data_IF_656052104050
#
_entry.id   IF_656052104050
#
_cell.length_a   1.000
_cell.length_b   1.000
_cell.length_c   1.000
_cell.angle_alpha   90.00
_cell.angle_beta   90.00
_cell.angle_gamma   90.00
#
_symmetry.space_group_name_H-M   'P 1'
#
loop_
_entity.id
_entity.type
_entity.pdbx_description
1 polymer ?
#
# COMPACT_ATOMS: atom_id res chain seq x y z
N UNK A 1 -7.06 -20.86 0.80
CA UNK A 1 -6.65 -19.43 0.82
C UNK A 1 -6.77 -18.85 2.24
N UNK A 2 -6.00 -17.79 2.48
CA UNK A 2 -5.96 -17.13 3.80
C UNK A 2 -5.08 -15.88 3.72
N UNK A 3 -5.37 -14.95 4.63
CA UNK A 3 -4.59 -13.72 4.76
C UNK A 3 -3.16 -14.05 5.26
N UNK A 4 -2.20 -13.54 4.48
CA UNK A 4 -0.78 -13.71 4.78
C UNK A 4 -0.38 -12.79 5.97
N UNK A 5 0.91 -12.81 6.29
CA UNK A 5 1.46 -11.95 7.34
C UNK A 5 2.51 -11.01 6.73
N UNK A 6 2.03 -10.17 5.83
CA UNK A 6 2.84 -9.16 5.12
C UNK A 6 3.54 -8.18 6.10
N UNK A 7 3.35 -6.90 5.90
CA UNK A 7 3.81 -5.87 6.85
C UNK A 7 3.21 -6.17 8.24
N UNK A 8 3.40 -5.24 9.17
CA UNK A 8 2.86 -5.34 10.55
C UNK A 8 1.47 -6.00 10.57
N UNK A 9 0.55 -5.43 9.77
CA UNK A 9 -0.80 -5.97 9.57
C UNK A 9 -1.44 -5.28 8.38
N UNK A 10 -2.00 -6.12 7.50
CA UNK A 10 -2.77 -5.68 6.32
C UNK A 10 -3.67 -4.49 6.67
N UNK A 11 -4.04 -3.76 5.64
CA UNK A 11 -4.92 -2.60 5.79
C UNK A 11 -6.31 -3.08 6.24
N UNK A 12 -6.44 -3.15 7.55
CA UNK A 12 -7.69 -3.58 8.18
C UNK A 12 -8.84 -2.63 7.78
N UNK A 13 -8.47 -1.44 7.33
CA UNK A 13 -9.38 -0.39 6.87
C UNK A 13 -8.78 0.45 5.75
N UNK A 14 -9.25 0.24 4.52
CA UNK A 14 -8.81 1.02 3.37
C UNK A 14 -9.31 2.47 3.39
N UNK A 15 -8.42 3.38 3.71
CA UNK A 15 -8.77 4.81 3.84
C UNK A 15 -8.55 5.59 2.54
N UNK A 16 -9.20 6.72 2.28
CA UNK A 16 -8.99 7.43 1.00
C UNK A 16 -7.58 8.04 0.94
N UNK A 17 -7.02 8.10 -0.26
CA UNK A 17 -5.70 8.70 -0.52
C UNK A 17 -5.59 10.15 -0.01
N UNK A 18 -6.76 10.76 0.24
CA UNK A 18 -6.89 12.09 0.87
C UNK A 18 -6.30 12.12 2.30
N UNK A 19 -6.10 10.95 2.89
CA UNK A 19 -5.47 10.78 4.21
C UNK A 19 -4.06 10.18 4.11
N UNK A 20 -3.66 9.80 2.89
CA UNK A 20 -2.36 9.22 2.60
C UNK A 20 -1.38 10.35 2.26
N UNK A 21 -0.45 10.52 3.19
CA UNK A 21 0.63 11.52 3.03
C UNK A 21 1.76 10.97 2.15
N UNK A 22 2.11 9.72 2.43
CA UNK A 22 3.22 9.02 1.78
C UNK A 22 2.88 7.55 1.70
N UNK A 23 3.72 6.85 0.95
CA UNK A 23 3.59 5.41 0.69
C UNK A 23 4.73 4.88 -0.19
N UNK A 24 4.79 3.56 -0.28
CA UNK A 24 5.81 2.87 -1.06
C UNK A 24 5.25 1.55 -1.59
N UNK A 25 6.00 0.95 -2.50
CA UNK A 25 5.62 -0.32 -3.14
C UNK A 25 6.27 -1.50 -2.39
N UNK A 26 5.47 -2.53 -2.19
CA UNK A 26 5.94 -3.75 -1.53
C UNK A 26 5.80 -4.93 -2.49
N UNK A 27 6.95 -5.55 -2.70
CA UNK A 27 7.08 -6.74 -3.56
C UNK A 27 6.62 -7.98 -2.80
N UNK A 28 6.33 -9.02 -3.58
CA UNK A 28 5.90 -10.33 -3.08
C UNK A 28 7.07 -11.30 -3.05
N UNK A 29 7.59 -11.51 -1.84
CA UNK A 29 8.72 -12.40 -1.58
C UNK A 29 9.10 -12.46 -0.10
N UNK A 30 9.38 -11.27 0.44
CA UNK A 30 9.81 -11.10 1.84
C UNK A 30 8.72 -11.61 2.81
N UNK A 31 8.57 -10.96 3.96
CA UNK A 31 7.50 -11.25 4.93
C UNK A 31 6.12 -11.32 4.29
N UNK A 32 5.97 -10.62 3.16
CA UNK A 32 4.79 -10.70 2.30
C UNK A 32 5.08 -11.59 1.10
N UNK A 33 4.13 -12.45 0.83
CA UNK A 33 4.15 -13.34 -0.38
C UNK A 33 3.34 -12.74 -1.52
N UNK A 34 2.72 -11.59 -1.24
CA UNK A 34 1.83 -10.93 -2.19
C UNK A 34 2.28 -9.46 -2.30
N UNK A 35 1.74 -8.80 -3.29
CA UNK A 35 1.97 -7.35 -3.46
C UNK A 35 1.10 -6.57 -2.46
N UNK A 36 1.72 -5.57 -1.84
CA UNK A 36 1.02 -4.65 -0.92
C UNK A 36 1.58 -3.24 -1.02
N UNK A 37 0.76 -2.29 -0.60
CA UNK A 37 1.11 -0.87 -0.72
C UNK A 37 1.38 -0.36 0.67
N UNK A 38 2.67 -0.17 0.88
CA UNK A 38 3.21 0.34 2.14
C UNK A 38 2.82 1.82 2.30
N UNK A 39 1.56 2.06 2.58
CA UNK A 39 1.01 3.38 2.90
C UNK A 39 1.66 3.99 4.12
N UNK A 40 1.64 5.31 4.17
CA UNK A 40 2.24 6.10 5.25
C UNK A 40 1.38 7.36 5.46
N UNK A 41 0.12 7.07 5.78
CA UNK A 41 -0.87 8.11 6.08
C UNK A 41 -0.32 9.08 7.16
N UNK A 42 -1.08 10.14 7.39
CA UNK A 42 -0.65 11.15 8.38
C UNK A 42 -1.17 10.84 9.81
N UNK A 43 -1.99 9.80 9.90
CA UNK A 43 -2.59 9.36 11.16
C UNK A 43 -2.68 7.82 11.24
N UNK A 44 -1.66 7.17 10.70
CA UNK A 44 -1.53 5.70 10.70
C UNK A 44 -0.14 5.33 10.19
N UNK A 45 0.50 4.50 11.00
CA UNK A 45 1.82 3.94 10.63
C UNK A 45 1.76 3.21 9.28
N UNK A 46 2.90 2.66 8.89
CA UNK A 46 3.03 1.90 7.63
C UNK A 46 1.88 0.91 7.44
N UNK A 47 1.08 1.19 6.43
CA UNK A 47 -0.11 0.39 6.14
C UNK A 47 0.22 -0.51 4.94
N UNK A 48 -0.30 -1.72 4.97
CA UNK A 48 -0.09 -2.64 3.84
C UNK A 48 -1.41 -2.94 3.14
N UNK A 49 -1.53 -2.42 1.92
CA UNK A 49 -2.78 -2.55 1.18
C UNK A 49 -2.56 -3.19 -0.18
N UNK A 50 -3.17 -4.34 -0.40
CA UNK A 50 -2.95 -5.08 -1.66
C UNK A 50 -3.33 -4.19 -2.88
N UNK A 51 -2.46 -4.12 -3.89
CA UNK A 51 -2.64 -3.35 -5.13
C UNK A 51 -3.67 -3.98 -6.06
N UNK A 52 -4.86 -4.09 -5.49
CA UNK A 52 -6.03 -4.63 -6.19
C UNK A 52 -7.32 -3.86 -5.91
N UNK A 53 -7.13 -2.69 -5.29
CA UNK A 53 -8.24 -1.82 -4.90
C UNK A 53 -8.21 -0.58 -5.81
N UNK A 54 -9.26 0.22 -5.68
CA UNK A 54 -9.38 1.51 -6.40
C UNK A 54 -8.67 2.66 -5.69
N UNK A 55 -8.73 2.64 -4.36
CA UNK A 55 -8.07 3.65 -3.51
C UNK A 55 -6.55 3.47 -3.52
N UNK A 56 -6.15 2.20 -3.38
CA UNK A 56 -4.75 1.78 -3.45
C UNK A 56 -4.18 2.15 -4.81
N UNK A 57 -4.75 1.54 -5.85
CA UNK A 57 -4.30 1.76 -7.23
C UNK A 57 -4.25 3.26 -7.51
N UNK A 58 -5.18 4.05 -6.96
CA UNK A 58 -5.20 5.53 -7.09
C UNK A 58 -3.97 6.18 -6.47
N UNK A 59 -3.63 5.72 -5.26
CA UNK A 59 -2.44 6.21 -4.56
C UNK A 59 -1.16 5.76 -5.26
N UNK A 60 -1.12 4.48 -5.60
CA UNK A 60 -0.01 3.87 -6.37
C UNK A 60 0.08 4.51 -7.76
N UNK A 61 -1.05 4.96 -8.29
CA UNK A 61 -1.14 5.59 -9.63
C UNK A 61 -0.32 6.87 -9.66
N UNK A 62 -0.65 7.81 -8.79
CA UNK A 62 0.13 9.05 -8.63
C UNK A 62 1.63 8.76 -8.42
N UNK A 63 1.91 7.65 -7.71
CA UNK A 63 3.28 7.13 -7.57
C UNK A 63 3.85 6.57 -8.87
N UNK A 64 3.03 5.88 -9.64
CA UNK A 64 3.42 5.24 -10.91
C UNK A 64 4.06 6.28 -11.81
N UNK A 65 3.53 7.51 -11.78
CA UNK A 65 4.12 8.64 -12.51
C UNK A 65 5.26 9.32 -11.71
N UNK A 66 5.22 9.20 -10.38
CA UNK A 66 6.24 9.72 -9.47
C UNK A 66 7.54 8.90 -9.52
N UNK A 67 7.43 7.59 -9.35
CA UNK A 67 8.56 6.63 -9.44
C UNK A 67 8.77 6.16 -10.89
N UNK A 68 8.47 7.05 -11.83
CA UNK A 68 8.64 6.76 -13.26
C UNK A 68 8.71 8.08 -14.02
N UNK A 69 9.97 8.44 -14.27
CA UNK A 69 10.29 9.64 -15.06
C UNK A 69 9.56 9.62 -16.41
N UNK A 70 9.23 10.81 -16.85
CA UNK A 70 8.44 11.01 -18.09
C UNK A 70 8.57 12.44 -18.64
#
# INVERSE_FOLDING_TARGET
ASNYDCCLSYIQTPLPSRAIVGFTRQMADEACDINAIIFHTKKRKSVCADPKQNWVKRAVNLLSLRVKKM
#
